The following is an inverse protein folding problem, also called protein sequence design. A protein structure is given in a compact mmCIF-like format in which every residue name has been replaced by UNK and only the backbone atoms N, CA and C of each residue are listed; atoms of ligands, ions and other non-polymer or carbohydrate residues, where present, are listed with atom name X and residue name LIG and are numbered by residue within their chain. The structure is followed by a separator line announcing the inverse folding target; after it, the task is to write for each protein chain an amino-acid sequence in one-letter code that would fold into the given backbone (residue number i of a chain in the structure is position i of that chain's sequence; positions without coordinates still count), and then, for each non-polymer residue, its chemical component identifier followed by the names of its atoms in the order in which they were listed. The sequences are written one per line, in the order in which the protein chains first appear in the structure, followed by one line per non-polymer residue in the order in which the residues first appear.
data_IF_762577779814
#
_entry.id   IF_762577779814
#
_cell.length_a   1.000
_cell.length_b   1.000
_cell.length_c   1.000
_cell.angle_alpha   90.00
_cell.angle_beta   90.00
_cell.angle_gamma   90.00
#
_symmetry.space_group_name_H-M   'P 1'
#
loop_
_entity.id
_entity.type
_entity.pdbx_description
1 polymer ?
#
# COMPACT_ATOMS: atom_id res chain seq x y z
N UNK A 1 28.71 2.61 49.91
CA UNK A 1 29.28 1.82 48.90
C UNK A 1 28.51 1.50 47.80
N UNK A 2 28.27 1.60 46.65
CA UNK A 2 27.79 1.54 45.91
C UNK A 2 27.79 0.03 45.03
N UNK A 3 26.78 -0.88 45.31
CA UNK A 3 27.87 -2.66 44.43
C UNK A 3 27.38 -2.79 43.06
N UNK A 4 28.57 -2.68 42.55
CA UNK A 4 28.79 -2.77 40.57
C UNK A 4 28.08 -4.10 40.37
N UNK A 5 27.85 -5.14 41.16
CA UNK A 5 26.92 -6.36 41.07
C UNK A 5 25.68 -5.99 40.60
N UNK A 6 24.89 -5.08 41.51
CA UNK A 6 23.49 -5.33 41.35
C UNK A 6 23.36 -4.25 39.85
N UNK A 7 24.37 -3.80 38.70
CA UNK A 7 23.89 -3.22 37.89
C UNK A 7 23.94 -3.83 36.46
N UNK A 8 24.81 -4.92 36.73
CA UNK A 8 24.50 -6.07 35.32
C UNK A 8 23.49 -6.67 35.28
N UNK A 9 22.76 -6.72 36.85
CA UNK A 9 21.61 -8.00 36.82
C UNK A 9 20.27 -7.22 35.70
N UNK A 10 20.52 -5.98 35.45
CA UNK A 10 19.12 -5.41 35.32
C UNK A 10 19.28 -5.31 33.97
N UNK A 11 20.12 -5.60 33.25
CA UNK A 11 20.72 -5.25 31.15
C UNK A 11 20.02 -6.80 30.81
N UNK A 12 19.31 -7.93 31.37
CA UNK A 12 18.61 -9.13 30.59
C UNK A 12 17.34 -9.12 30.70
N UNK A 13 16.91 -7.68 30.74
CA UNK A 13 15.04 -7.46 30.56
C UNK A 13 15.01 -6.91 29.37
N UNK A 14 15.71 -6.33 28.50
CA UNK A 14 15.53 -5.92 27.26
C UNK A 14 15.97 -7.02 26.02
N UNK A 15 15.21 -7.79 25.71
CA UNK A 15 15.78 -9.23 24.63
C UNK A 15 14.53 -9.09 24.32
N UNK A 16 13.58 -9.71 24.60
CA UNK A 16 11.95 -10.36 24.14
C UNK A 16 11.13 -9.27 23.66
N UNK A 17 11.67 -7.83 23.22
CA UNK A 17 10.77 -7.00 22.66
C UNK A 17 10.94 -7.05 20.78
N UNK A 18 11.57 -7.41 20.41
CA UNK A 18 12.52 -7.35 19.14
C UNK A 18 12.12 -8.44 17.84
N UNK A 19 10.95 -9.68 18.50
CA UNK A 19 10.84 -10.81 17.73
C UNK A 19 9.60 -10.34 17.08
N UNK A 20 8.36 -9.69 17.40
CA UNK A 20 7.08 -9.18 16.29
C UNK A 20 7.64 -8.21 15.80
N UNK A 21 8.69 -8.12 14.69
CA UNK A 21 8.59 -7.28 13.36
C UNK A 21 7.72 -8.32 12.25
N UNK A 22 6.38 -8.60 13.11
CA UNK A 22 5.18 -9.16 11.97
C UNK A 22 4.89 -7.72 11.42
N UNK A 23 5.15 -7.99 10.06
CA UNK A 23 4.84 -7.19 9.13
C UNK A 23 4.21 -6.39 9.48
N UNK A 24 4.29 -4.85 9.07
CA UNK A 24 3.61 -3.72 9.74
C UNK A 24 2.80 -3.40 8.52
N UNK A 25 1.72 -4.29 8.12
CA UNK A 25 0.57 -3.87 7.38
C UNK A 25 -0.07 -2.39 8.05
N UNK A 26 0.49 -1.23 6.76
CA UNK A 26 -0.25 -0.39 7.26
C UNK A 26 -1.78 -0.32 6.97
N UNK A 27 -2.42 -0.20 7.81
CA UNK A 27 -4.08 -0.17 7.92
C UNK A 27 -4.42 1.22 7.15
N UNK A 28 -4.65 1.10 6.15
CA UNK A 28 -5.12 2.04 5.97
C UNK A 28 -6.71 2.86 6.49
N UNK A 29 -6.57 3.92 6.97
CA UNK A 29 -7.55 4.61 7.42
C UNK A 29 -8.64 4.79 6.43
N UNK A 30 -9.90 4.32 7.35
CA UNK A 30 -11.03 4.51 5.59
C UNK A 30 -11.36 5.70 5.56
N UNK A 31 -11.79 6.30 4.86
CA UNK A 31 -11.86 7.97 4.62
C UNK A 31 -10.47 9.30 4.44
N UNK A 32 -9.45 8.71 4.17
CA UNK A 32 -8.19 9.78 4.00
C UNK A 32 -7.64 8.59 2.81
N UNK A 33 -8.76 9.39 1.50
CA UNK A 33 -8.32 8.49 0.15
C UNK A 33 -7.72 10.18 -0.30
N UNK A 34 -6.34 10.75 -0.31
CA UNK A 34 -6.39 12.05 -0.80
C UNK A 34 -6.31 12.17 -2.36
N UNK A 35 -6.44 10.69 -2.73
CA UNK A 35 -6.98 10.96 -4.39
C UNK A 35 -8.23 11.03 -4.83
N UNK A 36 -9.36 10.64 -3.69
CA UNK A 36 -11.06 10.69 -4.26
C UNK A 36 -11.54 12.82 -4.31
N UNK A 37 -10.23 13.01 -3.40
CA UNK A 37 -10.50 14.49 -2.78
C UNK A 37 -9.47 15.46 -4.39
N UNK A 38 -9.07 15.00 -5.13
CA UNK A 38 -8.44 15.67 -6.10
C UNK A 38 -9.00 15.02 -8.29
N UNK A 39 -10.14 14.76 -7.76
CA UNK A 39 -11.07 13.98 -9.01
C UNK A 39 -10.00 12.87 -9.90
N UNK A 40 -8.87 11.94 -8.90
CA UNK A 40 -8.58 10.75 -8.97
C UNK A 40 -9.57 9.36 -8.87
N UNK A 41 -9.00 8.68 -10.07
CA UNK A 41 -9.86 7.12 -9.78
C UNK A 41 -8.92 6.49 -8.61
N UNK A 42 -9.50 5.73 -7.92
CA UNK A 42 -9.03 4.73 -7.04
C UNK A 42 -9.24 3.88 -7.28
N UNK A 43 -8.31 3.03 -7.33
CA UNK A 43 -7.75 1.15 -7.90
C UNK A 43 -9.15 0.56 -6.73
N UNK A 44 -9.12 0.97 -5.36
CA UNK A 44 -9.75 -0.20 -4.38
C UNK A 44 -11.10 0.15 -4.81
N UNK A 45 -11.41 1.43 -5.35
CA UNK A 45 -13.30 1.64 -5.61
C UNK A 45 -13.68 0.80 -7.03
N UNK A 46 -12.89 0.66 -7.83
CA UNK A 46 -12.95 -0.77 -9.17
C UNK A 46 -12.69 -1.99 -8.77
N UNK A 47 -12.71 -2.68 -7.53
CA UNK A 47 -12.05 -3.72 -7.19
C UNK A 47 -11.22 -4.28 -7.03
N UNK A 48 -9.72 -3.52 -7.44
CA UNK A 48 -8.19 -4.03 -7.15
C UNK A 48 -8.21 -3.93 -5.94
N UNK A 49 -7.40 -5.12 -5.75
CA UNK A 49 -7.04 -5.43 -4.15
C UNK A 49 -5.09 -5.81 -4.08
N UNK A 50 -4.94 -4.83 -3.27
CA UNK A 50 -3.37 -4.99 -3.66
C UNK A 50 -2.76 -6.11 -2.75
N UNK A 51 -1.92 -7.10 -3.31
CA UNK A 51 -1.45 -8.13 -2.84
C UNK A 51 -2.60 -9.45 -3.09
N UNK A 52 -3.21 -9.27 -3.73
CA UNK A 52 -4.28 -10.08 -4.38
C UNK A 52 -3.31 -11.57 -4.88
N UNK A 53 -3.24 -12.96 -4.90
CA UNK A 53 -2.65 -13.60 -5.71
C UNK A 53 -3.58 -13.70 -7.39
N UNK A 54 -4.94 -13.18 -7.14
CA UNK A 54 -5.51 -13.39 -8.65
C UNK A 54 -4.87 -12.68 -9.65
N UNK A 55 -4.91 -12.88 -11.00
CA UNK A 55 -4.57 -11.76 -12.13
C UNK A 55 -5.87 -10.83 -12.36
N UNK A 56 -5.34 -9.66 -12.25
CA UNK A 56 -5.98 -8.40 -11.92
C UNK A 56 -6.51 -7.93 -12.99
N UNK A 57 -5.86 -8.03 -14.68
CA UNK A 57 -5.62 -7.15 -15.74
C UNK A 57 -7.04 -7.05 -16.37
N UNK A 58 -7.61 -7.49 -16.19
CA UNK A 58 -9.19 -6.83 -16.79
C UNK A 58 -9.69 -6.29 -15.93
N UNK A 59 -9.58 -6.07 -14.59
CA UNK A 59 -9.86 -4.83 -13.67
C UNK A 59 -8.90 -3.66 -13.66
N UNK A 60 -7.55 -3.73 -14.17
CA UNK A 60 -6.60 -2.70 -14.37
C UNK A 60 -6.77 -2.21 -15.31
N UNK A 61 -7.12 -3.10 -16.54
CA UNK A 61 -7.37 -2.30 -18.11
C UNK A 61 -8.88 -1.70 -18.40
N UNK A 62 -9.90 -1.89 -17.53
CA UNK A 62 -10.75 -1.34 -17.18
C UNK A 62 -10.70 0.03 -16.74
N UNK A 63 -10.12 0.16 -15.83
CA UNK A 63 -9.53 1.04 -15.08
C UNK A 63 -8.99 2.52 -15.51
N UNK A 64 -7.85 1.71 -16.46
CA UNK A 64 -7.07 2.44 -17.01
C UNK A 64 -8.10 3.42 -18.53
N UNK A 65 -9.32 2.48 -19.36
CA UNK A 65 -9.85 3.08 -19.97
C UNK A 65 -10.79 4.11 -19.61
N UNK A 66 -11.40 3.88 -18.24
CA UNK A 66 -12.47 4.94 -17.72
C UNK A 66 -11.52 6.30 -17.49
N UNK A 67 -9.84 6.05 -16.94
CA UNK A 67 -9.29 7.52 -16.62
C UNK A 67 -8.77 7.92 -18.00
N UNK A 68 -8.83 7.21 -18.84
CA UNK A 68 -8.30 7.65 -20.19
C UNK A 68 -9.68 8.67 -20.48
N UNK A 69 -10.87 8.28 -20.62
CA UNK A 69 -11.98 8.67 -21.25
C UNK A 69 -12.72 10.03 -20.39
N UNK A 70 -12.25 10.07 -18.97
CA UNK A 70 -12.18 11.19 -17.91
C UNK A 70 -11.16 12.17 -17.93
N UNK A 71 -10.12 11.58 -18.84
CA UNK A 71 -8.85 12.52 -18.69
C UNK A 71 -8.16 12.41 -17.13
N UNK A 72 -8.43 11.70 -16.14
CA UNK A 72 -8.63 11.68 -14.78
C UNK A 72 -7.03 10.90 -13.71
N UNK A 73 -6.75 11.83 -13.24
CA UNK A 73 -5.42 11.07 -12.79
C UNK A 73 -6.07 9.50 -11.89
N UNK A 74 -5.12 8.40 -11.88
CA UNK A 74 -5.53 7.27 -11.38
C UNK A 74 -4.56 7.07 -9.84
N UNK A 75 -4.80 6.76 -8.54
CA UNK A 75 -4.02 6.51 -7.49
C UNK A 75 -4.50 4.69 -7.37
N UNK A 76 -2.78 4.54 -7.29
CA UNK A 76 -2.60 3.12 -6.86
C UNK A 76 -2.41 3.42 -5.20
N UNK A 77 -3.11 2.42 -4.50
CA UNK A 77 -2.62 2.85 -3.14
C UNK A 77 -1.42 1.44 -2.80
N UNK A 78 -0.99 1.37 -1.87
CA UNK A 78 0.64 0.90 -1.64
C UNK A 78 0.27 -0.70 -1.56
N UNK A 79 1.14 -1.87 -2.46
CA UNK A 79 1.17 -2.62 -2.21
C UNK A 79 1.32 -3.07 -3.89
N UNK A 80 1.15 -4.82 -3.91
CA UNK A 80 1.71 -5.55 -5.16
C UNK A 80 0.25 -5.70 -5.85
N UNK A 81 0.20 -5.61 -6.86
CA UNK A 81 -0.57 -6.03 -8.29
C UNK A 81 -0.45 -6.54 -9.22
N UNK A 82 -0.46 -8.17 -9.31
CA UNK A 82 -0.36 -8.82 -10.25
C UNK A 82 -1.27 -8.60 -11.66
N UNK A 83 -0.67 -8.00 -12.83
CA UNK A 83 -1.46 -7.84 -13.80
C UNK A 83 -0.13 -7.95 -14.96
N UNK A 84 -0.93 -8.63 -16.67
CA UNK A 84 -0.09 -8.70 -17.15
C UNK A 84 -0.63 -8.13 -18.58
N UNK A 85 -0.02 -8.05 -19.54
CA UNK A 85 -0.65 -7.60 -20.85
C UNK A 85 -1.28 -6.44 -20.97
N UNK A 86 -1.05 -5.72 -20.35
CA UNK A 86 -1.60 -4.19 -20.07
C UNK A 86 -1.36 -3.12 -21.71
N UNK A 87 -2.16 -2.76 -22.01
CA UNK A 87 -2.42 -1.71 -23.29
C UNK A 87 -2.29 -0.21 -22.19
N UNK A 88 -1.16 0.92 -22.49
CA UNK A 88 -1.49 1.93 -21.73
C UNK A 88 -2.21 2.97 -22.70
N UNK A 89 -3.86 3.38 -22.79
CA UNK A 89 -4.33 4.74 -23.52
C UNK A 89 -3.50 6.03 -23.20
N UNK A 90 -3.72 6.68 -24.65
CA UNK A 90 -3.76 7.77 -23.73
C UNK A 90 -3.76 8.70 -23.01
N UNK A 91 -3.75 9.77 -22.65
CA UNK A 91 -3.96 10.54 -21.59
C UNK A 91 -3.69 10.11 -19.68
N UNK A 92 -3.32 8.48 -19.50
CA UNK A 92 -3.11 7.89 -18.02
C UNK A 92 -2.29 8.76 -17.64
N UNK A 93 -2.47 9.07 -16.32
CA UNK A 93 -1.80 9.64 -15.44
C UNK A 93 -1.45 8.53 -13.89
N UNK A 94 -0.67 7.29 -13.78
CA UNK A 94 -0.64 6.67 -12.55
C UNK A 94 0.36 7.52 -11.64
N UNK A 95 -0.42 7.32 -10.62
CA UNK A 95 0.01 7.81 -9.09
C UNK A 95 -0.11 6.72 -8.04
N UNK A 96 1.11 6.26 -7.53
CA UNK A 96 1.23 5.41 -6.35
C UNK A 96 2.10 6.01 -4.98
N UNK A 97 1.56 5.41 -4.08
CA UNK A 97 2.72 5.44 -3.11
C UNK A 97 3.69 3.81 -2.82
N UNK A 98 5.13 4.32 -2.81
CA UNK A 98 5.70 3.21 -2.39
C UNK A 98 5.56 2.11 -1.25
N UNK A 99 5.43 0.85 -1.81
CA UNK A 99 4.58 -0.06 -1.18
C UNK A 99 5.74 -1.18 -0.50
#
# INVERSE_FOLDING_TARGET
MLNRRTLLARTTGLAAAGLFAGKASAKMLPGIEKATMRGSINAIEIGLQPGALDDQSKAFAKLLGDASDRDAPVFLPPGTYLVSNLKLPARVRLSGVPG
#
